data_IF_888864240962
#
_entry.id   IF_888864240962
#
_cell.length_a   1.000
_cell.length_b   1.000
_cell.length_c   1.000
_cell.angle_alpha   90.00
_cell.angle_beta   90.00
_cell.angle_gamma   90.00
#
_symmetry.space_group_name_H-M   'P 1'
#
loop_
_entity.id
_entity.type
_entity.pdbx_description
1 polymer ?
#
# COMPACT_ATOMS: atom_id res chain seq x y z
N UNK A 1 10.04 -34.21 -12.94
CA UNK A 1 11.00 -33.17 -12.52
C UNK A 1 10.71 -32.13 -13.22
N UNK A 2 9.71 -31.56 -13.20
CA UNK A 2 9.67 -30.28 -13.76
C UNK A 2 9.47 -28.92 -12.50
N UNK A 3 8.95 -29.19 -11.34
CA UNK A 3 8.40 -28.51 -10.35
C UNK A 3 9.59 -27.28 -9.67
N UNK A 4 10.97 -28.09 -9.87
CA UNK A 4 12.12 -27.09 -9.44
C UNK A 4 12.74 -25.65 -10.29
N UNK A 5 12.28 -25.81 -11.38
CA UNK A 5 12.17 -24.93 -12.61
C UNK A 5 11.73 -23.72 -12.77
N UNK A 6 10.69 -24.14 -11.98
CA UNK A 6 9.49 -22.82 -11.44
C UNK A 6 10.17 -22.16 -10.44
N UNK A 7 10.14 -22.60 -9.41
CA UNK A 7 10.38 -21.84 -7.95
C UNK A 7 11.33 -21.08 -8.20
N UNK A 8 12.29 -21.75 -9.25
CA UNK A 8 13.61 -20.49 -9.11
C UNK A 8 13.44 -19.15 -10.04
N UNK A 9 12.48 -19.02 -10.55
CA UNK A 9 11.77 -18.02 -11.64
C UNK A 9 11.39 -17.35 -10.56
N UNK A 10 10.33 -17.98 -9.65
CA UNK A 10 9.85 -16.59 -8.40
C UNK A 10 11.11 -15.85 -7.70
N UNK A 11 11.86 -16.86 -7.02
CA UNK A 11 12.13 -16.24 -6.04
C UNK A 11 13.62 -14.87 -7.36
N UNK A 12 13.46 -14.87 -8.52
CA UNK A 12 14.47 -14.15 -9.41
C UNK A 12 13.42 -12.47 -9.29
N UNK A 13 12.09 -13.01 -9.88
CA UNK A 13 11.46 -11.53 -9.97
C UNK A 13 10.56 -10.83 -8.98
N UNK A 14 10.68 -11.74 -7.87
CA UNK A 14 10.38 -11.40 -6.68
C UNK A 14 11.56 -10.02 -6.06
N UNK A 15 12.72 -10.37 -6.25
CA UNK A 15 13.48 -9.76 -5.93
C UNK A 15 13.63 -8.33 -7.26
N UNK A 16 13.39 -8.57 -8.19
CA UNK A 16 13.69 -7.54 -9.03
C UNK A 16 12.63 -5.97 -8.83
N UNK A 17 11.56 -6.59 -8.31
CA UNK A 17 10.41 -5.57 -8.16
C UNK A 17 10.99 -4.57 -6.71
N UNK A 18 11.91 -4.88 -6.32
CA UNK A 18 12.15 -4.58 -4.76
C UNK A 18 13.37 -2.94 -5.02
N UNK A 19 14.16 -3.07 -6.11
CA UNK A 19 14.92 -2.34 -6.24
C UNK A 19 14.39 -1.04 -6.87
N UNK A 20 13.45 -0.67 -7.54
CA UNK A 20 12.70 0.52 -7.98
C UNK A 20 12.13 1.51 -6.64
N UNK A 21 12.10 1.32 -5.54
CA UNK A 21 11.44 2.03 -4.15
C UNK A 21 12.99 2.78 -3.96
N UNK A 22 14.18 3.47 -4.56
CA UNK A 22 14.72 4.62 -4.01
C UNK A 22 15.31 6.04 -4.87
N UNK A 23 13.94 6.30 -5.39
CA UNK A 23 14.30 7.72 -6.04
C UNK A 23 13.06 8.92 -5.46
N UNK A 24 12.36 8.80 -4.28
CA UNK A 24 11.77 10.11 -3.69
C UNK A 24 11.85 9.80 -2.16
N UNK A 25 13.20 10.43 -1.90
CA UNK A 25 13.13 10.68 -0.37
C UNK A 25 14.41 11.83 -0.03
N UNK A 26 14.13 13.00 -1.15
CA UNK A 26 15.31 13.96 -0.89
C UNK A 26 14.16 15.24 -1.27
N UNK A 27 13.51 15.38 -0.50
CA UNK A 27 12.64 16.92 0.03
C UNK A 27 11.42 16.89 1.14
N UNK A 28 11.65 17.82 1.78
CA UNK A 28 11.95 18.84 2.63
C UNK A 28 12.07 18.35 3.74
N UNK A 29 13.43 18.49 4.63
CA UNK A 29 13.92 18.95 6.02
C UNK A 29 14.30 20.04 6.35
N UNK A 30 13.10 21.45 6.73
CA UNK A 30 13.66 22.91 6.86
C UNK A 30 14.17 22.84 8.26
N UNK A 31 15.40 23.05 8.39
CA UNK A 31 16.07 23.23 9.65
C UNK A 31 15.76 24.46 10.43
N UNK A 32 14.86 24.66 11.33
CA UNK A 32 14.32 25.48 12.46
C UNK A 32 15.29 25.85 13.19
N UNK A 33 16.50 26.80 12.74
CA UNK A 33 17.69 27.20 13.67
C UNK A 33 16.30 28.11 15.07
N UNK A 34 16.56 27.63 16.42
CA UNK A 34 16.57 28.05 17.11
C UNK A 34 17.78 28.79 18.06
N UNK A 35 17.85 29.87 17.83
CA UNK A 35 18.37 31.27 18.29
C UNK A 35 18.35 31.23 19.91
N UNK A 36 18.86 31.16 20.91
CA UNK A 36 18.23 31.50 22.45
C UNK A 36 18.74 33.11 22.77
N UNK A 37 17.55 33.79 22.75
CA UNK A 37 17.69 35.49 23.21
C UNK A 37 16.63 35.10 24.77
N UNK A 38 17.69 35.39 26.04
CA UNK A 38 17.68 36.11 27.47
C UNK A 38 16.69 36.54 27.29
N UNK A 39 15.45 36.51 28.08
CA UNK A 39 14.49 37.79 28.92
C UNK A 39 13.41 37.29 29.76
N UNK A 40 13.13 37.47 31.24
CA UNK A 40 12.59 37.65 31.89
C UNK A 40 11.49 36.80 32.03
N UNK A 41 11.00 36.30 32.82
CA UNK A 41 9.71 36.33 33.68
C UNK A 41 8.30 36.46 33.22
N UNK A 42 7.62 35.90 33.57
CA UNK A 42 6.04 35.89 33.76
C UNK A 42 5.48 34.81 33.81
N UNK A 43 4.72 34.22 34.76
CA UNK A 43 3.92 32.88 34.91
C UNK A 43 2.71 32.65 34.44
N UNK A 44 3.03 31.46 33.38
CA UNK A 44 1.64 31.11 32.74
C UNK A 44 1.49 29.63 32.72
N UNK A 45 0.34 28.87 33.07
CA UNK A 45 0.00 27.89 33.23
C UNK A 45 0.35 27.19 31.66
N UNK A 46 0.94 25.85 31.41
CA UNK A 46 1.23 25.03 30.46
C UNK A 46 0.38 24.44 30.31
N UNK A 47 -0.06 24.21 29.61
CA UNK A 47 -1.16 23.23 29.07
C UNK A 47 -0.45 22.41 28.34
N UNK A 48 -0.53 20.95 28.27
CA UNK A 48 0.56 20.29 27.36
C UNK A 48 -0.28 19.71 26.07
N UNK A 49 -0.14 20.94 24.66
CA UNK A 49 -0.55 20.80 23.53
C UNK A 49 0.81 19.87 22.91
N UNK A 50 0.60 18.84 22.83
CA UNK A 50 1.72 17.71 22.42
C UNK A 50 1.37 16.22 22.50
N UNK A 51 0.01 15.55 22.33
CA UNK A 51 -0.19 14.08 22.20
C UNK A 51 -0.86 13.98 21.42
N UNK A 52 -1.26 15.04 20.23
CA UNK A 52 -2.25 14.54 19.68
C UNK A 52 -2.16 13.91 17.83
N UNK A 53 -0.30 13.86 17.86
CA UNK A 53 -0.36 13.08 16.21
C UNK A 53 0.05 11.94 16.36
N UNK A 54 0.53 11.13 17.74
CA UNK A 54 0.86 10.06 17.75
C UNK A 54 -0.33 9.01 17.80
N UNK A 55 -1.50 9.42 18.12
CA UNK A 55 -2.92 8.50 18.39
C UNK A 55 -3.29 8.46 17.41
N UNK A 56 -3.35 9.60 16.48
CA UNK A 56 -4.08 9.06 14.72
C UNK A 56 -3.57 8.26 14.28
N UNK A 57 -1.59 8.11 14.35
CA UNK A 57 -0.99 7.48 13.50
C UNK A 57 -1.39 5.49 13.60
N UNK A 58 -1.08 5.05 15.29
CA UNK A 58 -1.65 4.29 15.98
C UNK A 58 -2.88 3.75 15.14
N UNK A 59 -4.62 4.28 15.02
CA UNK A 59 -5.60 4.40 14.44
C UNK A 59 -5.23 3.58 13.10
N UNK A 60 -4.90 4.14 12.22
CA UNK A 60 -4.27 4.33 11.09
C UNK A 60 -3.42 2.61 10.41
N UNK A 61 -2.77 2.56 11.39
CA UNK A 61 -1.65 1.12 11.25
C UNK A 61 -3.02 0.14 11.95
N UNK A 62 -3.90 0.20 12.91
CA UNK A 62 -4.44 -0.77 13.18
C UNK A 62 -5.51 -0.76 12.09
N UNK A 63 -6.25 -0.11 11.42
CA UNK A 63 -6.75 -0.32 10.30
C UNK A 63 -6.32 -1.28 9.28
N UNK A 64 -5.40 -1.04 9.22
CA UNK A 64 -4.41 -1.57 7.89
C UNK A 64 -3.83 -2.89 8.32
N UNK A 65 -3.57 -3.28 9.91
CA UNK A 65 -3.31 -4.33 10.33
C UNK A 65 -4.63 -5.79 10.57
N UNK A 66 -5.67 -4.89 10.41
CA UNK A 66 -7.15 -5.68 10.57
C UNK A 66 -7.34 -5.98 9.09
N UNK A 67 -7.25 -5.35 8.40
CA UNK A 67 -7.63 -5.71 6.34
C UNK A 67 -6.73 -6.75 6.38
N UNK A 68 -5.54 -6.64 6.70
CA UNK A 68 -4.18 -7.43 6.20
C UNK A 68 -4.47 -8.85 7.01
N UNK A 69 -5.00 -9.31 8.08
CA UNK A 69 -5.03 -9.69 9.50
C UNK A 69 -6.47 -10.76 8.21
N UNK A 70 -8.18 -9.93 8.12
CA UNK A 70 -8.41 -10.11 7.26
C UNK A 70 -8.32 -11.03 6.16
N UNK A 71 -7.61 -10.52 5.08
CA UNK A 71 -7.20 -11.11 3.51
C UNK A 71 -6.17 -12.61 4.76
N UNK A 72 -5.13 -12.49 5.39
CA UNK A 72 -4.80 -13.73 5.55
C UNK A 72 -5.84 -14.66 6.12
N UNK A 73 -6.81 -14.40 6.90
CA UNK A 73 -7.88 -15.59 7.65
C UNK A 73 -8.75 -15.93 6.01
N UNK A 74 -8.86 -15.01 5.31
CA UNK A 74 -9.57 -15.43 3.81
C UNK A 74 -8.61 -16.21 3.03
N UNK A 75 -7.12 -16.50 3.34
CA UNK A 75 -6.30 -17.46 2.41
C UNK A 75 -6.12 -19.00 2.98
N UNK A 76 -6.48 -19.14 4.40
CA UNK A 76 -6.54 -20.11 5.18
C UNK A 76 -4.74 -20.62 4.80
N UNK A 77 -4.48 -21.50 5.00
CA UNK A 77 -3.38 -22.46 5.28
C UNK A 77 -2.66 -22.34 3.71
N UNK A 78 -0.94 -22.09 3.70
CA UNK A 78 -0.22 -21.95 2.70
C UNK A 78 0.36 -23.06 2.36
N UNK A 79 -0.64 -24.12 1.82
CA UNK A 79 -1.31 -25.16 0.88
C UNK A 79 -0.96 -25.08 -0.63
N UNK A 80 -1.31 -26.35 -1.45
CA UNK A 80 -0.67 -26.06 -3.13
C UNK A 80 -1.98 -25.21 -3.80
N UNK A 81 -2.79 -25.38 -2.97
CA UNK A 81 -3.93 -24.27 -3.21
C UNK A 81 -3.93 -22.64 -3.24
N UNK A 82 -2.74 -22.50 -2.33
CA UNK A 82 -2.85 -20.95 -1.06
C UNK A 82 -2.60 -19.79 -2.44
N UNK A 83 -1.65 -19.95 -3.39
CA UNK A 83 -1.10 -19.25 -4.92
C UNK A 83 -2.79 -18.88 -5.33
N UNK A 84 -3.49 -19.76 -6.19
CA UNK A 84 -4.92 -19.79 -5.98
C UNK A 84 -5.60 -19.22 -5.90
N UNK A 85 -6.07 -19.89 -3.98
CA UNK A 85 -6.80 -18.39 -3.66
C UNK A 85 -6.33 -16.98 -3.92
N UNK A 86 -5.15 -16.92 -3.33
CA UNK A 86 -4.58 -15.53 -3.47
C UNK A 86 -4.73 -14.49 -4.75
N UNK A 87 -4.76 -15.26 -6.08
CA UNK A 87 -4.44 -14.88 -7.00
C UNK A 87 -6.51 -14.77 -7.15
N UNK A 88 -7.10 -15.72 -6.76
CA UNK A 88 -8.32 -15.42 -7.29
C UNK A 88 -9.36 -14.09 -6.21
N UNK A 89 -8.54 -14.04 -4.90
CA UNK A 89 -9.14 -13.01 -4.13
C UNK A 89 -8.65 -11.71 -4.71
N UNK A 90 -7.46 -11.80 -5.09
CA UNK A 90 -6.21 -9.90 -5.74
C UNK A 90 -7.25 -9.73 -6.98
N UNK A 91 -7.59 -10.67 -7.57
CA UNK A 91 -8.57 -10.56 -8.94
C UNK A 91 -9.56 -9.58 -8.62
N UNK A 92 -10.60 -9.98 -7.25
CA UNK A 92 -11.86 -9.41 -6.86
C UNK A 92 -11.02 -8.41 -5.78
N UNK A 93 -10.37 -8.29 -5.48
CA UNK A 93 -9.74 -6.70 -4.58
C UNK A 93 -9.73 -5.37 -5.29
N UNK A 94 -8.78 -5.94 -6.33
CA UNK A 94 -8.35 -4.89 -7.67
C UNK A 94 -9.55 -4.16 -8.47
N UNK A 95 -11.04 -5.77 -8.88
CA UNK A 95 -12.04 -4.58 -8.77
C UNK A 95 -12.74 -4.04 -8.64
N UNK A 96 -12.71 -4.23 -6.71
CA UNK A 96 -12.89 -3.52 -6.32
C UNK A 96 -12.95 -1.75 -5.89
N UNK A 97 -11.72 -2.07 -5.80
CA UNK A 97 -10.46 -0.52 -6.02
C UNK A 97 -10.71 -0.20 -7.71
N UNK A 98 -11.15 -0.58 -8.51
CA UNK A 98 -11.12 0.14 -9.82
C UNK A 98 -12.20 1.10 -9.56
N UNK A 99 -13.51 0.02 -9.28
CA UNK A 99 -14.87 0.69 -9.05
C UNK A 99 -14.78 1.54 -8.18
N UNK A 100 -13.80 1.88 -7.23
CA UNK A 100 -13.66 2.79 -6.34
C UNK A 100 -13.04 4.07 -6.77
N UNK A 101 -11.66 3.84 -7.96
CA UNK A 101 -11.09 4.53 -8.42
C UNK A 101 -11.68 5.58 -9.42
N UNK A 102 -12.74 4.55 -10.66
CA UNK A 102 -13.70 5.17 -11.21
C UNK A 102 -14.25 6.42 -11.08
N UNK A 103 -14.96 5.70 -9.30
CA UNK A 103 -16.21 6.77 -8.73
C UNK A 103 -15.20 7.76 -8.42
N UNK A 104 -14.14 7.72 -8.15
CA UNK A 104 -13.68 8.76 -7.91
C UNK A 104 -13.05 9.82 -8.60
N UNK A 105 -12.74 9.83 -9.91
CA UNK A 105 -12.03 10.44 -10.88
C UNK A 105 -13.50 11.26 -11.53
N UNK A 106 -14.64 10.12 -11.18
CA UNK A 106 -16.07 11.07 -11.52
C UNK A 106 -16.20 12.37 -10.72
N UNK A 107 -16.06 12.15 -9.56
CA UNK A 107 -16.28 12.99 -8.33
C UNK A 107 -15.47 13.76 -8.32
N UNK A 108 -14.36 13.96 -8.17
CA UNK A 108 -12.77 14.51 -7.86
C UNK A 108 -12.90 16.17 -8.24
N UNK A 109 -12.76 16.46 -7.92
CA UNK A 109 -12.54 18.42 -8.50
C UNK A 109 -11.14 18.98 -8.63
N UNK A 110 -10.66 18.38 -7.66
CA UNK A 110 -8.98 18.60 -7.40
C UNK A 110 -8.02 17.61 -9.07
N UNK A 111 -7.52 18.27 -9.60
CA UNK A 111 -6.64 17.61 -10.57
C UNK A 111 -6.00 16.38 -10.08
N UNK A 112 -5.35 16.52 -8.74
CA UNK A 112 -4.20 15.97 -7.95
C UNK A 112 -5.01 14.56 -8.01
N UNK A 113 -6.23 14.23 -7.48
CA UNK A 113 -6.89 13.19 -7.27
C UNK A 113 -7.42 12.19 -8.32
N UNK A 114 -8.22 13.67 -9.32
CA UNK A 114 -8.32 12.42 -10.90
C UNK A 114 -6.75 12.07 -11.15
N UNK A 115 -5.95 12.50 -11.24
CA UNK A 115 -4.57 11.83 -11.62
C UNK A 115 -4.57 10.54 -10.67
N UNK A 116 -4.57 10.93 -9.39
CA UNK A 116 -4.67 9.54 -8.59
C UNK A 116 -5.35 8.57 -8.95
N UNK A 117 -6.82 8.46 -9.37
CA UNK A 117 -7.66 7.69 -9.52
C UNK A 117 -6.89 6.92 -10.72
N UNK A 118 -6.70 7.38 -12.00
CA UNK A 118 -6.07 7.27 -13.01
C UNK A 118 -5.09 6.12 -12.95
N UNK A 119 -3.78 6.37 -12.24
CA UNK A 119 -3.32 5.81 -12.31
C UNK A 119 -3.31 4.64 -11.09
N UNK A 120 -4.28 4.53 -10.05
CA UNK A 120 -4.91 3.46 -9.56
C UNK A 120 -5.68 2.77 -10.54
N UNK A 121 -6.32 2.82 -11.56
CA UNK A 121 -6.99 1.93 -12.55
C UNK A 121 -6.29 1.64 -13.39
N UNK A 122 -5.07 2.23 -14.18
CA UNK A 122 -4.09 1.54 -14.72
C UNK A 122 -3.45 0.42 -14.76
N UNK A 123 -2.94 1.32 -13.16
CA UNK A 123 -1.99 -0.16 -12.15
C UNK A 123 -2.66 -1.26 -12.17
N UNK A 124 -4.04 -1.38 -11.53
CA UNK A 124 -4.54 -2.74 -11.22
C UNK A 124 -5.13 -2.81 -12.40
N UNK A 125 -5.50 -2.65 -13.38
CA UNK A 125 -5.95 -3.02 -14.25
C UNK A 125 -5.13 -4.21 -15.27
N UNK A 126 -3.34 -3.48 -15.19
CA UNK A 126 -2.64 -4.39 -15.31
C UNK A 126 -2.25 -5.49 -14.84
N UNK A 127 -2.41 -5.33 -13.02
CA UNK A 127 -2.54 -6.23 -12.07
C UNK A 127 -3.17 -7.30 -12.12
N UNK A 128 -4.30 -7.26 -12.56
CA UNK A 128 -5.42 -8.27 -13.10
C UNK A 128 -5.12 -8.73 -14.57
N UNK A 129 -4.16 -8.37 -15.45
CA UNK A 129 -3.99 -9.04 -16.49
C UNK A 129 -2.64 -10.16 -15.93
N UNK A 130 -1.96 -10.11 -15.34
CA UNK A 130 -0.80 -10.68 -15.02
C UNK A 130 -1.10 -11.96 -14.04
N UNK A 131 -2.77 -11.46 -13.28
CA UNK A 131 -2.85 -12.80 -12.21
C UNK A 131 -3.96 -13.53 -13.18
N UNK A 132 -4.40 -12.94 -13.98
CA UNK A 132 -5.25 -13.90 -14.91
C UNK A 132 -3.83 -14.87 -15.83
N UNK A 133 -3.19 -13.93 -16.27
CA UNK A 133 -1.69 -14.78 -16.86
C UNK A 133 -1.52 -16.11 -15.83
N UNK A 134 -0.98 -16.26 -14.81
CA UNK A 134 -0.21 -16.85 -13.71
C UNK A 134 -1.51 -17.61 -13.61
N UNK A 135 -2.89 -17.09 -13.65
CA UNK A 135 -3.81 -18.62 -12.91
C UNK A 135 -3.93 -19.50 -14.38
N UNK A 136 -4.21 -18.98 -14.99
CA UNK A 136 -3.78 -19.63 -16.98
C UNK A 136 -3.36 -20.69 -16.84
N UNK A 137 -1.67 -20.10 -16.76
CA UNK A 137 -0.30 -20.81 -16.89
C UNK A 137 -0.30 -22.05 -15.33
N UNK A 138 -0.86 -21.34 -14.34
CA UNK A 138 -0.52 -22.49 -13.15
C UNK A 138 -1.23 -23.82 -12.81
N UNK A 139 -2.49 -23.16 -13.24
CA UNK A 139 -4.11 -23.98 -13.03
C UNK A 139 -5.02 -24.44 -14.35
N UNK A 140 -4.57 -23.52 -15.41
CA UNK A 140 -5.61 -23.71 -16.23
C UNK A 140 -6.64 -23.18 -16.53
N UNK A 141 -6.64 -22.13 -15.79
CA UNK A 141 -8.41 -21.39 -15.35
C UNK A 141 -8.21 -19.98 -15.37
#
# INVERSE_FOLDING_TARGET
MRKSRIRKIFVSIFLMALITIQGVYAQQHHPTTNTPQTGASSSQMQMPMGQTSQQSGMMQQEMMQNHTQMMLRMLGPADQNYDLRFINMMIMHHQVAIKMAQDALCKAQHPELRQKAQDIINAQTQEIEQLKTWRKQWYGQ
#
